data_IF_517880001004
#
_entry.id   IF_517880001004
#
_cell.length_a   1.000
_cell.length_b   1.000
_cell.length_c   1.000
_cell.angle_alpha   90.00
_cell.angle_beta   90.00
_cell.angle_gamma   90.00
#
_symmetry.space_group_name_H-M   'P 1'
#
loop_
_entity.id
_entity.type
_entity.pdbx_description
1 polymer ?
#
# COMPACT_ATOMS: atom_id res chain seq x y z
N UNK A 1 23.29 38.25 17.85
CA UNK A 1 22.41 37.56 17.64
C UNK A 1 22.52 36.17 17.71
N UNK A 2 21.66 35.73 18.81
CA UNK A 2 21.08 34.23 19.31
C UNK A 2 19.76 34.38 19.35
N UNK A 3 19.32 33.13 18.87
CA UNK A 3 17.62 33.06 19.00
C UNK A 3 17.81 31.22 19.32
N UNK A 4 17.63 30.63 20.53
CA UNK A 4 17.74 29.57 20.91
C UNK A 4 15.92 29.21 20.66
N UNK A 5 16.06 27.94 20.13
CA UNK A 5 14.79 27.34 20.04
C UNK A 5 14.29 26.27 21.17
N UNK A 6 13.29 26.91 21.86
CA UNK A 6 13.01 26.24 23.52
C UNK A 6 12.34 24.90 22.85
N UNK A 7 12.68 23.82 23.61
CA UNK A 7 12.07 22.05 23.25
C UNK A 7 11.37 21.99 24.63
N UNK A 8 9.93 21.80 24.33
CA UNK A 8 8.83 21.88 26.14
C UNK A 8 9.34 20.56 26.32
N UNK A 9 9.26 20.17 27.38
CA UNK A 9 9.93 19.64 28.43
C UNK A 9 8.58 18.77 28.71
N UNK A 10 8.35 17.20 28.84
CA UNK A 10 7.01 16.40 29.39
C UNK A 10 7.97 15.97 30.69
N UNK A 11 8.07 15.87 32.02
CA UNK A 11 8.22 15.61 33.14
C UNK A 11 7.53 13.92 33.15
N UNK A 12 7.45 13.62 34.41
CA UNK A 12 7.50 12.25 34.60
C UNK A 12 6.50 12.28 35.30
N UNK A 13 5.53 10.28 34.99
CA UNK A 13 4.95 9.65 35.60
C UNK A 13 4.02 8.48 35.21
N UNK A 14 5.04 7.25 35.87
CA UNK A 14 4.24 5.89 35.69
C UNK A 14 3.14 5.06 36.00
N UNK A 15 2.45 4.20 36.11
CA UNK A 15 3.42 2.54 36.08
C UNK A 15 2.69 2.16 35.28
N UNK A 16 3.71 0.91 35.21
CA UNK A 16 3.44 -0.61 34.30
C UNK A 16 2.45 -1.60 35.07
N UNK A 17 1.85 -2.77 34.99
CA UNK A 17 0.97 -3.78 35.59
C UNK A 17 -0.35 -3.01 35.49
N UNK A 18 -1.02 -3.90 35.29
CA UNK A 18 -1.14 -5.92 34.31
C UNK A 18 -2.72 -6.54 34.59
N UNK A 19 -2.97 -7.27 33.62
CA UNK A 19 -3.90 -8.40 33.95
C UNK A 19 -4.74 -8.31 33.25
N UNK A 20 -5.16 -8.64 31.88
CA UNK A 20 -6.67 -9.38 31.45
C UNK A 20 -6.61 -10.61 31.01
N UNK A 21 -7.17 -11.46 31.43
CA UNK A 21 -6.86 -13.46 30.77
C UNK A 21 -7.35 -13.27 29.32
N UNK A 22 -6.77 -13.67 28.18
CA UNK A 22 -7.66 -14.38 27.49
C UNK A 22 -7.00 -15.77 26.79
N UNK A 23 -7.64 -16.77 27.22
CA UNK A 23 -6.69 -18.55 26.89
C UNK A 23 -6.77 -18.36 24.97
N UNK A 24 -6.09 -18.58 24.77
CA UNK A 24 -6.00 -19.72 23.63
C UNK A 24 -7.04 -20.28 23.13
N UNK A 25 -7.99 -20.51 21.83
CA UNK A 25 -8.83 -21.21 21.76
C UNK A 25 -7.77 -22.65 21.12
N UNK A 26 -8.14 -23.70 21.34
CA UNK A 26 -7.62 -25.11 21.24
C UNK A 26 -8.22 -25.57 19.58
N UNK A 27 -6.95 -26.39 18.90
CA UNK A 27 -7.07 -26.84 17.38
C UNK A 27 -8.10 -27.53 17.71
N UNK A 28 -9.49 -27.46 17.05
CA UNK A 28 -10.22 -28.05 16.45
C UNK A 28 -10.00 -29.12 15.18
N UNK A 29 -9.60 -29.88 15.26
CA UNK A 29 -9.46 -31.07 14.12
C UNK A 29 -11.00 -31.41 13.45
N UNK A 30 -10.75 -30.93 12.06
CA UNK A 30 -11.71 -30.81 11.64
C UNK A 30 -11.44 -30.96 9.80
N UNK A 31 -11.06 -32.03 9.60
CA UNK A 31 -10.66 -32.53 7.93
C UNK A 31 -11.66 -31.99 7.26
N UNK A 32 -12.01 -31.26 5.82
CA UNK A 32 -13.04 -31.41 5.19
C UNK A 32 -12.38 -31.28 3.90
N UNK A 33 -13.04 -32.08 2.94
CA UNK A 33 -11.76 -32.38 1.64
C UNK A 33 -11.60 -31.61 0.15
N UNK A 34 -10.99 -31.71 -0.64
CA UNK A 34 -10.97 -32.03 -2.14
C UNK A 34 -11.55 -29.97 -2.59
N UNK A 35 -10.81 -29.69 -2.73
CA UNK A 35 -10.80 -28.34 -3.60
C UNK A 35 -9.40 -28.23 -4.50
N UNK A 36 -8.84 -28.31 -5.64
CA UNK A 36 -7.69 -28.01 -5.85
C UNK A 36 -7.83 -26.86 -6.61
N UNK A 37 -7.96 -25.79 -5.76
CA UNK A 37 -8.19 -24.13 -6.83
C UNK A 37 -6.21 -23.93 -6.28
N UNK A 38 -5.96 -24.58 -7.50
CA UNK A 38 -4.35 -23.79 -7.46
C UNK A 38 -4.36 -22.58 -7.42
N UNK A 39 -2.83 -22.31 -6.87
CA UNK A 39 -3.06 -20.96 -6.86
C UNK A 39 -3.38 -20.04 -8.07
N UNK A 40 -4.24 -19.20 -8.43
CA UNK A 40 -3.87 -18.13 -9.53
C UNK A 40 -3.43 -17.20 -9.05
N UNK A 41 -1.74 -17.52 -9.04
CA UNK A 41 -0.92 -16.08 -9.21
C UNK A 41 -0.75 -16.08 -10.10
N UNK A 42 -1.62 -15.29 -11.12
CA UNK A 42 -1.16 -14.74 -12.42
C UNK A 42 -0.19 -13.50 -11.99
N UNK A 43 1.35 -13.65 -11.49
CA UNK A 43 1.97 -12.44 -11.21
C UNK A 43 1.69 -11.76 -12.77
N UNK A 44 0.46 -10.84 -12.48
CA UNK A 44 0.87 -9.38 -13.58
C UNK A 44 1.93 -8.55 -13.39
N UNK A 45 2.67 -8.11 -14.24
CA UNK A 45 4.00 -7.69 -14.18
C UNK A 45 2.89 -6.15 -13.87
N UNK A 46 3.60 -5.23 -12.51
CA UNK A 46 3.42 -3.76 -12.07
C UNK A 46 4.56 -3.44 -11.93
N UNK A 47 4.93 -2.59 -12.89
CA UNK A 47 5.95 -1.32 -12.77
C UNK A 47 5.41 -0.18 -12.49
N UNK A 48 5.87 0.17 -11.32
CA UNK A 48 5.64 1.65 -10.55
C UNK A 48 6.63 2.65 -10.56
N UNK A 49 6.62 3.43 -10.36
CA UNK A 49 7.72 5.23 -10.44
C UNK A 49 7.04 5.71 -9.12
N UNK A 50 7.66 5.78 -7.95
CA UNK A 50 7.62 6.69 -6.85
C UNK A 50 8.04 8.07 -6.47
N UNK A 51 7.20 8.96 -8.06
CA UNK A 51 7.37 10.19 -7.90
C UNK A 51 6.86 11.15 -7.23
N UNK A 52 6.13 11.21 -6.79
CA UNK A 52 5.13 12.06 -6.33
C UNK A 52 4.44 11.44 -4.73
N UNK A 53 4.39 12.64 -3.56
CA UNK A 53 3.76 12.04 -2.32
C UNK A 53 2.53 13.47 -2.09
N UNK A 54 1.50 12.52 -1.82
CA UNK A 54 0.00 13.88 -1.76
C UNK A 54 -0.37 13.50 -0.14
N UNK A 55 -0.40 14.56 0.53
CA UNK A 55 -1.04 14.62 2.00
C UNK A 55 0.00 13.76 2.88
N UNK A 56 1.12 13.64 2.60
CA UNK A 56 2.37 12.48 3.14
C UNK A 56 1.69 10.95 2.92
N UNK A 57 1.42 10.74 1.62
CA UNK A 57 1.09 9.27 1.05
C UNK A 57 1.54 9.18 -0.27
N UNK A 58 2.78 8.34 0.16
CA UNK A 58 3.67 8.02 -0.95
C UNK A 58 2.43 7.87 -2.47
N UNK A 59 2.72 7.82 -3.45
CA UNK A 59 1.70 7.66 -4.94
C UNK A 59 2.39 7.26 -6.32
N UNK A 60 2.25 6.89 -6.76
CA UNK A 60 3.04 6.26 -7.94
C UNK A 60 1.84 5.99 -9.43
N UNK A 61 2.54 6.43 -10.40
CA UNK A 61 1.38 5.46 -11.67
C UNK A 61 2.38 4.37 -11.74
N UNK A 62 1.42 3.70 -11.96
CA UNK A 62 1.33 2.06 -12.00
C UNK A 62 1.15 1.22 -13.37
N UNK A 63 1.94 0.35 -13.83
CA UNK A 63 1.58 -0.13 -15.06
C UNK A 63 1.77 1.30 -16.49
N UNK A 64 1.39 0.63 -17.35
CA UNK A 64 1.62 2.33 -18.89
C UNK A 64 0.50 3.19 -18.71
N UNK A 65 0.54 3.89 -16.85
CA UNK A 65 0.34 5.17 -16.50
C UNK A 65 -1.39 5.08 -16.47
N UNK A 66 -2.27 3.66 -17.12
CA UNK A 66 -3.84 3.71 -16.68
C UNK A 66 -3.95 3.29 -15.29
N UNK A 67 -3.06 3.12 -14.36
CA UNK A 67 -3.30 3.43 -12.78
C UNK A 67 -2.61 4.26 -12.18
N UNK A 68 -3.21 4.93 -10.88
CA UNK A 68 -2.65 5.24 -9.96
C UNK A 68 -2.49 4.30 -8.54
N UNK A 69 -1.67 4.07 -7.95
CA UNK A 69 -1.32 3.51 -6.73
C UNK A 69 -1.33 4.60 -5.70
N UNK A 70 -1.53 4.69 -4.32
CA UNK A 70 -1.25 5.17 -3.00
C UNK A 70 -0.93 3.95 -1.94
N UNK A 71 -0.34 4.27 -1.28
CA UNK A 71 -0.21 3.16 0.36
C UNK A 71 -1.34 3.39 1.26
N UNK A 72 -1.60 2.26 2.22
CA UNK A 72 -2.97 2.42 2.76
C UNK A 72 -3.54 2.17 1.65
N UNK A 73 -4.89 2.05 3.04
CA UNK A 73 -6.36 2.12 2.82
C UNK A 73 -7.51 3.01 3.71
N UNK A 74 -6.87 3.83 3.84
CA UNK A 74 -6.74 5.51 4.51
C UNK A 74 -8.10 5.84 3.05
N UNK A 75 -8.95 6.89 3.97
CA UNK A 75 -9.72 8.46 3.05
C UNK A 75 -8.41 8.93 2.53
N UNK A 76 -7.12 9.36 3.41
CA UNK A 76 -6.03 10.17 3.03
C UNK A 76 -5.45 9.41 1.36
N UNK A 77 -5.26 8.22 1.65
CA UNK A 77 -4.72 7.39 0.29
C UNK A 77 -5.66 7.52 -0.78
N UNK A 78 -6.81 7.70 -0.75
CA UNK A 78 -8.07 8.28 -2.09
C UNK A 78 -7.77 9.30 -2.97
N UNK A 79 -7.83 10.25 -1.32
CA UNK A 79 -7.45 11.55 -1.44
C UNK A 79 -6.47 11.77 -2.63
N UNK A 80 -4.99 11.13 -1.94
CA UNK A 80 -3.93 11.08 -2.51
C UNK A 80 -3.86 10.47 -3.98
N UNK A 81 -4.61 9.54 -4.40
CA UNK A 81 -4.68 8.94 -5.40
C UNK A 81 -5.44 10.02 -6.56
N UNK A 82 -6.56 10.68 -6.15
CA UNK A 82 -7.30 11.76 -6.69
C UNK A 82 -6.00 12.56 -7.24
N UNK A 83 -5.67 13.67 -6.18
CA UNK A 83 -4.56 14.74 -6.10
C UNK A 83 -3.68 14.33 -7.22
N UNK A 84 -2.81 13.11 -7.18
CA UNK A 84 -2.04 12.41 -8.23
C UNK A 84 -2.74 11.93 -9.69
N UNK A 85 -3.69 11.92 -9.70
CA UNK A 85 -3.99 11.97 -10.84
C UNK A 85 -4.63 13.48 -11.41
N UNK A 86 -4.79 14.32 -10.99
CA UNK A 86 -4.82 15.60 -11.19
C UNK A 86 -3.38 16.09 -11.76
N UNK A 87 -2.55 15.81 -10.85
CA UNK A 87 -0.93 16.33 -10.98
C UNK A 87 -0.31 16.09 -11.97
N UNK A 88 -1.12 14.33 -12.94
CA UNK A 88 -0.79 13.58 -14.07
C UNK A 88 -1.84 14.21 -15.37
N UNK A 89 -2.38 15.47 -14.79
CA UNK A 89 -3.29 15.71 -15.78
C UNK A 89 -4.84 15.60 -16.28
N UNK A 90 -5.59 14.27 -15.37
CA UNK A 90 -6.65 13.75 -15.69
C UNK A 90 -7.86 14.81 -14.91
N UNK A 91 -8.31 14.83 -15.95
CA UNK A 91 -9.95 16.21 -15.30
C UNK A 91 -10.59 15.61 -14.78
N UNK A 92 -11.08 16.70 -13.35
CA UNK A 92 -12.03 16.27 -12.43
C UNK A 92 -13.32 16.36 -13.20
N UNK A 93 -14.38 15.56 -12.36
CA UNK A 93 -13.99 14.22 -11.43
C UNK A 93 -13.88 13.44 -12.26
N UNK A 94 -12.22 12.38 -12.00
CA UNK A 94 -12.09 11.35 -12.55
C UNK A 94 -12.94 10.51 -11.82
N UNK A 95 -13.15 10.15 -12.90
CA UNK A 95 -14.52 8.75 -13.62
C UNK A 95 -13.52 7.73 -13.26
N UNK A 96 -12.60 7.70 -12.38
CA UNK A 96 -11.94 6.34 -12.15
C UNK A 96 -12.99 5.30 -11.27
N UNK A 97 -12.14 4.23 -11.13
CA UNK A 97 -12.67 2.99 -10.40
C UNK A 97 -11.61 3.23 -9.20
N UNK A 98 -12.11 2.98 -7.71
CA UNK A 98 -10.99 3.22 -6.63
C UNK A 98 -11.21 1.61 -6.11
N UNK A 99 -10.27 1.02 -5.69
CA UNK A 99 -9.81 -0.25 -5.05
C UNK A 99 -9.06 -0.51 -4.19
N UNK A 100 -8.96 -1.43 -3.05
CA UNK A 100 -8.26 -1.33 -1.88
C UNK A 100 -7.64 -2.78 -2.26
N UNK A 101 -6.66 -3.18 -2.16
CA UNK A 101 -5.90 -4.10 -2.57
C UNK A 101 -4.39 -4.32 -1.83
N UNK A 102 -3.83 -5.63 -1.78
CA UNK A 102 -2.70 -5.58 -0.92
C UNK A 102 -1.76 -6.39 -1.74
N UNK A 103 -0.29 -5.90 -1.70
CA UNK A 103 0.91 -6.53 -2.79
C UNK A 103 1.98 -6.18 -2.08
N UNK A 104 3.05 -7.05 -2.18
CA UNK A 104 4.12 -7.00 -1.91
C UNK A 104 5.12 -5.98 -2.83
N UNK A 105 5.92 -4.82 -2.15
CA UNK A 105 6.77 -4.25 -2.62
C UNK A 105 7.91 -5.30 -3.02
N UNK A 106 8.60 -4.84 -4.61
CA UNK A 106 9.96 -5.62 -4.69
C UNK A 106 10.97 -4.46 -5.34
N UNK A 107 11.81 -4.86 -5.76
CA UNK A 107 12.83 -4.23 -6.67
C UNK A 107 12.50 -4.62 -7.70
N UNK A 108 12.85 -3.95 -9.34
CA UNK A 108 12.72 -4.54 -10.44
C UNK A 108 13.36 -5.75 -10.52
N UNK A 109 12.98 -6.87 -11.02
CA UNK A 109 13.59 -8.16 -11.68
C UNK A 109 13.50 -8.10 -13.46
N UNK A 110 15.04 -8.02 -13.64
CA UNK A 110 15.62 -7.96 -15.46
C UNK A 110 15.16 -9.22 -16.02
N UNK A 111 15.15 -10.22 -15.12
CA UNK A 111 14.82 -12.09 -15.61
C UNK A 111 13.44 -11.54 -16.26
N UNK A 112 12.71 -10.97 -15.32
CA UNK A 112 11.51 -10.94 -15.47
C UNK A 112 10.59 -9.93 -16.53
N UNK A 113 11.82 -9.33 -17.24
CA UNK A 113 11.96 -8.37 -18.54
C UNK A 113 10.84 -7.03 -17.76
N UNK A 114 11.32 -6.43 -16.71
CA UNK A 114 10.58 -5.82 -16.16
C UNK A 114 11.62 -4.13 -16.00
N UNK A 115 11.16 -2.97 -15.94
CA UNK A 115 12.03 -2.07 -16.40
C UNK A 115 12.89 -1.55 -14.74
N UNK A 116 14.22 -1.55 -14.84
CA UNK A 116 15.30 -1.59 -14.50
C UNK A 116 15.40 -0.40 -13.73
N UNK A 117 14.69 1.27 -14.20
CA UNK A 117 14.61 2.41 -14.30
C UNK A 117 13.79 2.25 -13.47
N UNK A 118 12.70 1.82 -13.14
CA UNK A 118 11.59 1.69 -11.79
C UNK A 118 11.48 1.55 -10.06
N UNK A 119 11.64 2.74 -9.83
CA UNK A 119 11.83 2.49 -8.24
C UNK A 119 11.34 1.22 -7.59
N UNK A 120 10.39 0.71 -7.67
CA UNK A 120 9.80 -0.61 -7.39
C UNK A 120 8.93 -1.45 -8.25
N UNK A 121 9.00 -2.33 -8.44
CA UNK A 121 7.62 -3.47 -8.73
C UNK A 121 7.07 -3.68 -8.07
N UNK A 122 5.93 -4.34 -8.01
CA UNK A 122 5.18 -5.12 -7.32
C UNK A 122 4.07 -6.36 -7.66
N UNK A 123 3.73 -6.90 -6.74
CA UNK A 123 3.09 -7.89 -6.91
C UNK A 123 2.00 -8.28 -6.10
N UNK A 124 0.67 -8.77 -6.83
CA UNK A 124 -0.73 -8.92 -5.68
C UNK A 124 -0.25 -9.63 -5.24
N UNK A 125 -0.93 -9.43 -3.43
CA UNK A 125 -0.39 -10.62 -2.43
C UNK A 125 -1.16 -10.45 -1.05
N UNK A 126 -1.99 -11.54 -0.41
CA UNK A 126 -2.65 -11.13 0.50
C UNK A 126 -1.86 -11.39 1.87
N UNK A 127 -0.38 -12.11 1.53
CA UNK A 127 0.60 -13.01 2.42
C UNK A 127 1.24 -12.16 3.06
N UNK A 128 2.22 -12.87 3.96
CA UNK A 128 3.21 -12.26 4.61
C UNK A 128 4.44 -11.35 3.91
N UNK A 129 4.19 -10.07 4.81
CA UNK A 129 5.21 -8.99 3.75
C UNK A 129 4.25 -8.14 2.83
N UNK A 130 2.84 -8.30 2.77
CA UNK A 130 1.63 -7.36 1.80
C UNK A 130 2.11 -6.31 2.90
N UNK A 131 1.82 -4.90 1.78
CA UNK A 131 0.74 -3.97 2.26
C UNK A 131 0.03 -3.48 1.68
N UNK A 132 -1.01 -2.83 2.49
CA UNK A 132 -2.22 -1.96 1.94
C UNK A 132 -1.82 -1.00 0.95
N UNK A 133 -2.31 -1.32 0.08
CA UNK A 133 -2.70 -0.16 -1.38
C UNK A 133 -4.41 0.25 -1.76
N UNK A 134 -4.06 1.66 -2.04
CA UNK A 134 -5.40 2.05 -2.68
C UNK A 134 -5.00 2.25 -4.13
N UNK A 135 -5.80 2.09 -5.13
CA UNK A 135 -5.59 2.25 -6.73
C UNK A 135 -7.01 2.93 -6.96
N UNK A 136 -6.45 3.52 -8.09
CA UNK A 136 -7.34 4.42 -9.19
C UNK A 136 -7.09 3.83 -10.46
N UNK A 137 -8.23 3.43 -11.31
CA UNK A 137 -8.03 2.74 -12.47
C UNK A 137 -8.61 4.21 -13.28
N UNK A 138 -7.69 4.74 -13.94
CA UNK A 138 -8.42 6.61 -14.90
C UNK A 138 -8.56 5.66 -16.16
N UNK A 139 -9.52 6.42 -16.50
CA UNK A 139 -9.99 6.11 -18.14
C UNK A 139 -8.89 6.64 -18.94
N UNK A 140 -9.00 5.82 -20.09
CA UNK A 140 -8.24 6.44 -21.23
C UNK A 140 -8.36 7.34 -21.89
#
# INVERSE_FOLDING_TARGET
>A
MTRGTDYPTQGPGAPLCASESAEPPVPGTGERPGGLNGPQTGAQRFVATSEATHYGVATAAAGDGDRILALGHTRRAIAACLAHARWCGYEAPVDGTVRQEWVVLRDPDPALGEDTDADWCFDWSTGPGAVPVTLLDVPQ
#
